data_IF_150706067785
#
_entry.id   IF_150706067785
#
_cell.length_a   1.000
_cell.length_b   1.000
_cell.length_c   1.000
_cell.angle_alpha   90.00
_cell.angle_beta   90.00
_cell.angle_gamma   90.00
#
_symmetry.space_group_name_H-M   'P 1'
#
loop_
_entity.id
_entity.type
_entity.pdbx_description
1 polymer ?
#
# COMPACT_ATOMS: atom_id res chain seq x y z
N UNK A 1 -5.67 11.60 22.78
CA UNK A 1 -6.76 11.98 22.42
C UNK A 1 -6.65 12.53 20.89
N UNK A 2 -5.95 13.09 20.32
CA UNK A 2 -5.87 13.88 19.19
C UNK A 2 -4.82 12.70 18.08
N UNK A 3 -3.86 11.38 18.38
CA UNK A 3 -3.76 10.44 17.74
C UNK A 3 -4.42 9.64 17.84
N UNK A 4 -5.77 9.38 18.76
CA UNK A 4 -6.40 8.30 18.62
C UNK A 4 -7.40 8.12 17.84
N UNK A 5 -8.48 9.56 17.31
CA UNK A 5 -8.99 10.39 16.79
C UNK A 5 -8.51 10.24 15.31
N UNK A 6 -6.79 10.49 14.81
CA UNK A 6 -6.70 9.84 13.57
C UNK A 6 -6.63 8.49 12.91
N UNK A 7 -6.41 7.82 14.04
CA UNK A 7 -6.00 6.23 13.64
C UNK A 7 -7.75 6.02 13.46
N UNK A 8 -8.66 5.89 14.27
CA UNK A 8 -10.18 5.64 13.54
C UNK A 8 -10.74 6.63 12.93
N UNK A 9 -10.19 7.30 12.41
CA UNK A 9 -10.75 8.21 11.08
C UNK A 9 -10.35 7.18 9.84
N UNK A 10 -8.92 7.13 9.71
CA UNK A 10 -8.17 6.06 8.87
C UNK A 10 -8.80 4.54 9.05
N UNK A 11 -9.51 4.10 9.91
CA UNK A 11 -10.08 3.49 10.03
C UNK A 11 -11.58 3.13 9.09
N UNK A 12 -12.21 4.53 9.85
CA UNK A 12 -13.61 3.98 8.96
C UNK A 12 -13.30 5.26 6.95
N UNK A 13 -12.72 5.45 7.15
CA UNK A 13 -12.21 6.07 5.61
C UNK A 13 -12.12 4.60 4.86
N UNK A 14 -11.54 3.73 5.40
CA UNK A 14 -11.07 2.27 4.73
C UNK A 14 -12.36 1.48 4.12
N UNK A 15 -13.20 1.45 5.69
CA UNK A 15 -14.26 0.65 5.70
C UNK A 15 -15.70 1.44 4.87
N UNK A 16 -15.50 3.05 4.65
CA UNK A 16 -16.44 3.72 3.65
C UNK A 16 -16.25 3.81 2.43
N UNK A 17 -14.50 3.72 1.87
CA UNK A 17 -14.07 3.27 0.56
C UNK A 17 -14.49 1.77 -0.07
N UNK A 18 -14.10 0.75 0.73
CA UNK A 18 -14.40 -0.49 0.50
C UNK A 18 -15.98 -0.84 0.27
N UNK A 19 -16.95 -0.21 1.02
CA UNK A 19 -18.39 -0.13 1.16
C UNK A 19 -18.77 0.54 -0.22
N UNK A 20 -18.35 1.42 -0.43
CA UNK A 20 -18.54 1.95 -2.08
C UNK A 20 -18.06 1.31 -3.41
N UNK A 21 -17.35 0.55 -3.37
CA UNK A 21 -16.94 -0.17 -4.21
C UNK A 21 -17.86 -1.56 -4.23
N UNK A 22 -18.26 -2.38 -3.31
CA UNK A 22 -18.93 -3.62 -3.45
C UNK A 22 -20.37 -3.28 -3.90
N UNK A 23 -20.64 -3.82 -4.77
CA UNK A 23 -21.81 -3.21 -5.97
C UNK A 23 -22.95 -4.69 -4.85
N UNK A 24 -23.67 -3.37 -4.88
CA UNK A 24 -25.16 -4.62 -4.21
C UNK A 24 -25.82 -6.10 -5.04
N UNK A 25 -25.11 -6.42 -5.70
CA UNK A 25 -25.56 -7.21 -6.47
C UNK A 25 -25.05 -8.85 -6.26
N UNK A 26 -23.27 -8.32 -6.22
CA UNK A 26 -22.44 -9.29 -5.19
C UNK A 26 -22.44 -9.74 -4.13
N UNK A 27 -23.26 -8.59 -3.13
CA UNK A 27 -23.64 -8.75 -1.94
C UNK A 27 -24.86 -9.53 -1.79
N UNK A 28 -25.98 -9.86 -3.13
CA UNK A 28 -27.09 -10.77 -3.05
C UNK A 28 -28.05 -9.89 -2.79
N UNK A 29 -27.98 -8.55 -2.85
CA UNK A 29 -29.01 -7.62 -2.89
C UNK A 29 -29.46 -7.60 -4.13
N UNK A 30 -30.85 -8.02 -4.55
CA UNK A 30 -31.58 -7.87 -6.12
C UNK A 30 -31.87 -6.35 -6.08
N UNK A 31 -31.61 -5.93 -7.57
CA UNK A 31 -32.23 -4.68 -7.46
C UNK A 31 -33.52 -3.93 -6.83
N UNK A 32 -32.87 -2.73 -6.02
CA UNK A 32 -33.69 -1.92 -5.32
C UNK A 32 -34.30 -0.69 -6.46
N UNK A 33 -35.73 -1.50 -6.46
CA UNK A 33 -36.58 -0.05 -6.79
C UNK A 33 -36.15 1.56 -6.70
N UNK A 34 -36.09 2.05 -7.33
CA UNK A 34 -35.06 3.75 -7.29
C UNK A 34 -33.93 4.01 -6.85
N UNK A 35 -33.32 4.88 -7.26
CA UNK A 35 -32.33 5.51 -8.29
C UNK A 35 -31.41 5.43 -6.29
N UNK A 36 -30.43 5.04 -6.79
CA UNK A 36 -29.22 4.72 -5.36
C UNK A 36 -28.64 6.26 -5.72
N UNK A 37 -28.04 7.02 -4.54
CA UNK A 37 -27.43 8.06 -4.32
C UNK A 37 -26.42 7.40 -3.91
N UNK A 38 -25.84 6.11 -3.75
CA UNK A 38 -24.27 5.70 -3.63
C UNK A 38 -24.17 4.51 -4.09
N UNK A 39 -22.79 4.80 -4.78
CA UNK A 39 -22.30 4.14 -5.78
C UNK A 39 -22.08 2.27 -5.30
N UNK A 40 -22.27 2.18 -4.20
CA UNK A 40 -22.15 0.86 -3.89
C UNK A 40 -22.86 0.25 -2.48
N UNK A 41 -22.73 -0.16 -1.61
CA UNK A 41 -23.16 -0.66 -0.81
C UNK A 41 -24.04 0.73 0.24
N UNK A 42 -25.28 0.24 0.69
CA UNK A 42 -25.48 1.41 1.84
C UNK A 42 -25.17 0.67 3.63
N UNK A 43 -25.14 1.75 3.94
CA UNK A 43 -24.66 1.53 5.42
C UNK A 43 -25.39 0.31 6.06
N UNK A 44 -27.01 0.31 6.02
CA UNK A 44 -28.23 -0.57 6.18
C UNK A 44 -27.58 -1.81 6.18
N UNK A 45 -27.33 -1.79 4.25
CA UNK A 45 -27.02 -3.08 4.07
C UNK A 45 -25.80 -3.78 4.49
N UNK A 46 -24.60 -2.65 4.70
CA UNK A 46 -23.01 -3.80 5.45
C UNK A 46 -23.93 -4.19 6.67
N UNK A 47 -24.49 -3.47 7.26
CA UNK A 47 -25.12 -3.49 9.02
C UNK A 47 -25.74 -4.90 9.24
N UNK A 48 -26.62 -5.19 7.95
CA UNK A 48 -27.65 -6.46 8.13
C UNK A 48 -26.58 -7.71 7.52
N UNK A 49 -25.77 -7.80 7.08
CA UNK A 49 -24.44 -8.41 6.70
C UNK A 49 -23.73 -8.90 7.88
N UNK A 50 -22.94 -7.82 8.04
CA UNK A 50 -22.07 -7.97 9.62
C UNK A 50 -23.00 -8.20 10.71
N UNK A 51 -24.27 -8.36 10.96
CA UNK A 51 -24.85 -8.35 12.00
C UNK A 51 -25.13 -7.44 13.25
N UNK A 52 -24.72 -6.22 12.81
CA UNK A 52 -24.40 -5.33 13.50
C UNK A 52 -25.60 -4.14 13.36
N UNK A 53 -25.96 -3.11 14.00
CA UNK A 53 -27.07 -1.93 14.16
C UNK A 53 -26.50 -1.47 12.75
N UNK A 54 -27.13 -0.32 12.47
CA UNK A 54 -26.91 0.46 11.60
C UNK A 54 -26.01 1.84 11.74
N UNK A 55 -26.37 2.40 13.16
CA UNK A 55 -25.73 3.13 14.23
C UNK A 55 -24.34 2.53 14.47
N UNK A 56 -24.39 1.84 14.93
CA UNK A 56 -23.21 1.11 15.12
C UNK A 56 -22.12 1.05 14.32
N UNK A 57 -22.57 0.58 12.87
CA UNK A 57 -21.78 0.60 11.48
C UNK A 57 -20.89 2.01 11.34
N UNK A 58 -22.44 2.98 11.43
CA UNK A 58 -21.98 4.72 10.96
C UNK A 58 -21.18 5.10 11.66
N UNK A 59 -20.99 4.58 13.11
CA UNK A 59 -20.01 5.44 14.10
C UNK A 59 -18.81 4.80 13.93
N UNK A 60 -18.40 3.50 13.27
CA UNK A 60 -17.42 2.84 12.72
C UNK A 60 -16.89 3.71 12.21
N UNK A 61 -17.87 3.68 11.03
CA UNK A 61 -17.49 4.57 9.38
C UNK A 61 -17.40 6.28 9.26
N UNK A 62 -17.84 6.42 10.52
CA UNK A 62 -17.49 7.99 10.71
C UNK A 62 -16.27 8.05 11.62
N UNK A 63 -15.33 7.16 12.27
CA UNK A 63 -14.57 6.93 13.25
C UNK A 63 -14.50 7.64 14.37
N UNK A 64 -15.55 7.37 14.91
CA UNK A 64 -16.42 7.68 16.45
C UNK A 64 -15.13 6.56 16.96
N UNK A 65 -15.12 6.97 18.72
CA UNK A 65 -14.49 5.76 19.43
C UNK A 65 -15.49 5.22 20.07
N UNK A 66 -15.88 3.75 19.36
CA UNK A 66 -16.65 2.90 19.85
C UNK A 66 -16.04 1.57 19.88
N UNK A 67 -16.02 0.79 20.77
CA UNK A 67 -15.56 -0.27 21.04
C UNK A 67 -16.00 -1.29 20.40
N UNK A 68 -15.15 -2.16 19.19
CA UNK A 68 -15.72 -3.30 18.28
C UNK A 68 -14.99 -4.38 19.21
N UNK A 69 -15.18 -5.56 18.96
CA UNK A 69 -14.75 -6.95 18.99
C UNK A 69 -14.10 -7.37 18.27
N UNK A 70 -13.17 -8.23 17.90
CA UNK A 70 -12.37 -8.99 17.14
C UNK A 70 -13.53 -9.93 15.95
N UNK A 71 -14.82 -10.65 16.92
CA UNK A 71 -15.60 -11.12 16.06
C UNK A 71 -16.74 -10.10 14.71
N UNK A 72 -16.87 -8.84 15.52
CA UNK A 72 -17.72 -7.92 14.66
C UNK A 72 -16.85 -7.67 13.74
N UNK A 73 -15.65 -6.97 13.86
CA UNK A 73 -14.83 -6.82 12.97
C UNK A 73 -15.06 -7.64 11.73
N UNK A 74 -14.15 -8.81 12.52
CA UNK A 74 -14.09 -9.90 11.05
C UNK A 74 -15.48 -10.47 10.44
N UNK A 75 -16.56 -9.71 11.40
CA UNK A 75 -18.15 -10.15 10.35
C UNK A 75 -18.45 -8.89 9.47
N UNK A 76 -17.29 -7.79 9.83
CA UNK A 76 -17.73 -6.70 8.69
C UNK A 76 -16.67 -6.97 7.63
N UNK A 77 -15.39 -7.50 7.76
CA UNK A 77 -14.69 -7.85 7.02
C UNK A 77 -15.43 -8.73 5.45
N UNK A 78 -16.37 -9.80 6.24
CA UNK A 78 -16.64 -10.74 5.30
C UNK A 78 -18.10 -10.04 4.75
N UNK A 79 -18.74 -9.08 5.80
CA UNK A 79 -19.86 -8.28 4.65
C UNK A 79 -19.40 -7.73 3.61
N UNK A 80 -18.23 -6.99 3.58
CA UNK A 80 -17.51 -5.85 2.46
C UNK A 80 -17.16 -7.25 1.88
N UNK A 81 -17.13 -8.40 1.66
CA UNK A 81 -16.41 -9.16 0.74
C UNK A 81 -14.64 -9.06 0.99
N UNK A 82 -14.03 -8.47 1.57
CA UNK A 82 -12.69 -8.18 1.75
C UNK A 82 -11.35 -9.25 1.47
N UNK A 83 -10.58 -9.06 0.85
CA UNK A 83 -9.48 -9.84 0.33
C UNK A 83 -8.61 -10.20 1.86
N UNK A 84 -7.88 -11.32 1.60
CA UNK A 84 -6.88 -11.50 2.66
C UNK A 84 -6.31 -10.43 3.46
N UNK A 85 -5.75 -9.62 2.03
CA UNK A 85 -4.65 -8.55 2.64
C UNK A 85 -5.68 -7.40 3.12
N UNK A 86 -6.70 -6.95 2.66
CA UNK A 86 -7.52 -5.84 3.46
C UNK A 86 -7.84 -6.02 4.19
N UNK A 87 -7.99 -7.84 4.77
CA UNK A 87 -9.01 -8.33 5.81
C UNK A 87 -7.97 -7.91 7.20
N UNK A 88 -6.27 -8.70 6.67
CA UNK A 88 -5.18 -7.91 7.76
C UNK A 88 -5.17 -6.65 7.77
N UNK A 89 -5.26 -5.95 6.76
CA UNK A 89 -5.28 -4.26 6.90
C UNK A 89 -5.99 -3.71 7.86
N UNK A 90 -7.44 -4.11 7.55
CA UNK A 90 -8.64 -4.30 8.51
C UNK A 90 -8.04 -3.96 10.24
N UNK A 91 -7.77 -5.23 10.11
CA UNK A 91 -7.48 -5.90 11.79
C UNK A 91 -6.45 -5.05 12.21
N UNK A 92 -5.08 -4.80 11.55
CA UNK A 92 -4.17 -3.97 12.06
C UNK A 92 -4.74 -2.39 12.17
N UNK A 93 -5.66 -1.50 11.24
CA UNK A 93 -6.32 -0.21 11.71
C UNK A 93 -7.32 -0.71 12.67
N UNK A 94 -7.54 -1.75 13.07
CA UNK A 94 -8.95 -2.11 14.37
C UNK A 94 -7.96 -2.39 15.55
N UNK A 95 -6.74 -3.06 15.62
CA UNK A 95 -5.84 -3.39 16.86
C UNK A 95 -4.66 -2.97 16.51
N UNK A 96 -4.22 -1.56 16.78
CA UNK A 96 -3.03 -1.09 16.98
C UNK A 96 -1.78 -2.05 17.65
N UNK A 97 -2.54 -2.33 18.89
CA UNK A 97 -1.88 -2.79 19.95
C UNK A 97 -1.77 -4.31 20.12
N UNK A 98 -2.05 -4.58 18.61
CA UNK A 98 -1.61 -6.15 18.81
C UNK A 98 0.17 -6.08 18.57
N UNK A 99 0.62 -7.02 19.44
CA UNK A 99 2.71 -7.15 18.99
C UNK A 99 2.98 -6.39 18.68
N UNK A 100 2.38 -5.54 17.36
CA UNK A 100 4.04 -5.16 16.56
C UNK A 100 5.10 -4.87 17.61
N UNK A 101 6.03 -5.65 17.61
CA UNK A 101 7.83 -4.97 18.02
C UNK A 101 8.23 -3.71 16.76
N UNK A 102 7.48 -3.21 17.09
CA UNK A 102 7.65 -1.77 16.70
C UNK A 102 7.97 -0.59 18.05
N UNK A 103 9.61 -1.56 17.99
CA UNK A 103 10.19 0.33 18.62
C UNK A 103 10.38 0.29 17.88
N UNK A 104 9.81 2.47 18.09
CA UNK A 104 10.38 3.38 17.55
C UNK A 104 11.71 3.35 17.58
N UNK A 105 12.21 2.29 16.70
CA UNK A 105 14.12 2.23 16.97
C UNK A 105 14.09 2.56 15.91
N UNK A 106 14.75 4.01 15.46
CA UNK A 106 14.88 4.29 14.46
C UNK A 106 17.19 3.75 14.25
N UNK A 107 16.81 2.54 14.23
CA UNK A 107 18.13 2.06 14.17
C UNK A 107 18.14 1.87 12.64
N UNK A 108 19.58 2.96 12.54
CA UNK A 108 19.62 2.55 10.49
C UNK A 108 19.99 1.04 10.24
N UNK A 109 19.65 0.84 9.30
CA UNK A 109 19.77 -0.67 8.72
C UNK A 109 21.49 -0.72 8.76
N UNK A 110 21.98 -2.12 9.12
CA UNK A 110 23.15 -2.23 8.94
C UNK A 110 24.05 -2.37 7.93
N UNK A 111 25.25 -1.68 7.83
CA UNK A 111 25.65 -1.28 6.56
C UNK A 111 25.90 -2.64 5.96
N UNK A 112 26.40 -3.80 6.89
CA UNK A 112 26.73 -5.74 5.83
C UNK A 112 25.19 -5.43 4.92
N UNK A 113 24.47 -4.91 5.19
CA UNK A 113 23.28 -5.43 3.97
C UNK A 113 23.53 -4.81 2.96
N UNK A 114 24.12 -3.79 2.86
CA UNK A 114 24.98 -3.67 1.19
C UNK A 114 25.81 -4.66 0.45
N UNK A 115 26.94 -5.04 1.44
CA UNK A 115 27.66 -6.31 1.31
C UNK A 115 26.89 -7.39 0.90
N UNK A 116 25.89 -7.89 1.53
CA UNK A 116 24.65 -9.08 1.24
C UNK A 116 24.29 -8.98 -0.09
N UNK A 117 23.47 -7.56 -0.42
CA UNK A 117 22.66 -6.92 -2.07
C UNK A 117 23.87 -7.44 -3.00
N UNK A 118 25.27 -6.64 -2.42
CA UNK A 118 25.82 -6.70 -4.19
C UNK A 118 26.78 -8.24 -4.54
N UNK A 119 25.96 -9.19 -3.45
CA UNK A 119 26.72 -10.59 -3.70
C UNK A 119 25.28 -11.40 -5.00
N UNK A 120 24.05 -10.55 -4.69
CA UNK A 120 23.42 -10.74 -6.03
C UNK A 120 23.14 -10.18 -7.16
N UNK A 121 23.77 -11.59 -8.12
CA UNK A 121 23.24 -11.20 -9.79
C UNK A 121 21.85 -10.44 -10.28
N UNK A 122 20.92 -10.53 -9.33
CA UNK A 122 19.32 -9.95 -9.79
C UNK A 122 19.27 -8.64 -8.91
N UNK A 123 18.49 -7.39 -10.01
CA UNK A 123 18.76 -6.27 -9.12
C UNK A 123 17.88 -6.20 -7.65
N UNK A 124 18.54 -5.55 -6.89
CA UNK A 124 18.33 -6.00 -5.61
C UNK A 124 18.11 -4.19 -4.93
N UNK A 125 17.37 -4.17 -4.02
CA UNK A 125 17.24 -2.42 -3.45
C UNK A 125 16.44 -3.08 -2.15
N UNK A 126 17.26 -1.97 -1.77
CA UNK A 126 16.56 -2.03 0.10
C UNK A 126 15.67 -0.37 -0.10
N UNK A 127 14.65 -0.56 0.68
CA UNK A 127 13.88 0.50 0.84
C UNK A 127 13.59 1.22 2.19
N UNK A 128 13.03 2.06 2.75
CA UNK A 128 12.37 2.64 4.01
C UNK A 128 11.04 2.15 4.00
N UNK A 129 10.32 2.26 5.30
CA UNK A 129 8.67 2.38 5.16
C UNK A 129 8.12 3.93 4.77
N UNK A 130 8.93 4.67 4.14
CA UNK A 130 9.05 6.18 3.71
C UNK A 130 8.95 5.87 2.26
N UNK A 131 9.16 4.50 1.27
CA UNK A 131 9.85 4.26 0.20
C UNK A 131 11.25 5.10 -0.49
N UNK A 132 12.06 5.06 0.76
CA UNK A 132 13.38 6.30 0.11
C UNK A 132 14.33 4.57 0.06
N UNK A 133 15.27 4.66 -1.43
CA UNK A 133 16.22 3.53 -1.60
C UNK A 133 17.36 4.12 -0.70
N UNK A 134 17.43 3.03 0.26
CA UNK A 134 18.87 3.14 1.28
C UNK A 134 19.50 2.43 1.01
N UNK A 135 19.73 0.88 0.49
CA UNK A 135 20.83 0.34 -0.16
C UNK A 135 20.36 -0.33 -1.86
N UNK A 136 21.31 -0.19 -2.53
CA UNK A 136 21.25 -1.02 -3.88
C UNK A 136 22.16 -1.90 -4.38
N UNK A 137 22.00 -2.40 -5.65
CA UNK A 137 23.37 -3.34 -6.55
C UNK A 137 23.39 -2.82 -7.37
N UNK A 138 25.08 -2.96 -8.05
CA UNK A 138 24.80 -2.68 -9.17
C UNK A 138 23.67 -2.93 -10.68
N UNK A 139 23.10 -3.80 -10.32
CA UNK A 139 22.56 -4.79 -10.88
C UNK A 139 20.84 -3.67 -11.19
N UNK A 140 20.44 -2.97 -9.85
CA UNK A 140 19.62 -2.38 -9.48
C UNK A 140 19.78 -1.43 -10.25
N UNK A 141 21.16 -0.48 -10.20
CA UNK A 141 21.36 0.84 -10.78
C UNK A 141 21.05 0.61 -11.91
N UNK A 142 21.34 -0.05 -12.82
CA UNK A 142 21.05 -0.47 -14.50
C UNK A 142 19.29 -0.52 -14.25
N UNK A 143 18.32 -0.91 -13.85
CA UNK A 143 17.23 -1.46 -13.90
C UNK A 143 16.81 -0.13 -13.66
N UNK A 144 16.77 0.62 -12.56
CA UNK A 144 16.26 1.92 -11.90
C UNK A 144 16.57 3.26 -12.43
N UNK A 145 17.59 3.32 -13.57
CA UNK A 145 17.90 4.69 -14.20
C UNK A 145 19.08 5.50 -13.21
N UNK A 146 20.25 4.89 -12.99
CA UNK A 146 21.29 5.07 -12.22
C UNK A 146 20.72 6.06 -10.99
N UNK A 147 20.59 5.16 -9.89
CA UNK A 147 20.50 5.94 -8.47
C UNK A 147 20.95 6.29 -7.74
N UNK A 148 22.69 6.35 -8.20
CA UNK A 148 23.68 6.44 -7.76
C UNK A 148 24.24 8.34 -7.90
N UNK A 149 23.30 8.43 -9.01
CA UNK A 149 23.49 10.29 -9.85
C UNK A 149 22.25 11.12 -9.07
N UNK A 150 21.14 10.26 -8.61
CA UNK A 150 19.90 10.51 -7.93
C UNK A 150 19.99 11.29 -6.73
N UNK A 151 19.68 12.56 -6.93
CA UNK A 151 20.20 13.71 -5.42
C UNK A 151 18.96 12.91 -4.30
N UNK A 152 19.22 13.03 -3.52
CA UNK A 152 18.62 12.41 -1.83
C UNK A 152 17.33 13.00 -2.12
N UNK A 153 16.74 13.79 -2.83
CA UNK A 153 14.85 14.14 -2.51
C UNK A 153 14.11 13.05 -3.86
N UNK A 154 15.08 12.83 -4.90
CA UNK A 154 14.49 12.24 -5.66
C UNK A 154 14.31 10.03 -5.37
N UNK A 155 15.40 9.97 -4.67
CA UNK A 155 15.64 8.67 -3.85
C UNK A 155 14.68 7.98 -3.35
N UNK A 156 13.36 8.62 -3.94
CA UNK A 156 11.94 7.46 -3.40
C UNK A 156 11.61 6.58 -4.50
N UNK A 157 10.92 5.73 -4.18
CA UNK A 157 10.29 4.49 -5.13
C UNK A 157 9.11 5.55 -5.69
N UNK A 158 8.40 5.67 -4.92
CA UNK A 158 7.21 6.11 -5.51
C UNK A 158 7.39 7.20 -6.66
N UNK A 159 8.46 8.38 -6.23
CA UNK A 159 8.83 9.19 -6.87
C UNK A 159 9.51 8.83 -8.44
N UNK A 160 10.16 7.87 -8.16
CA UNK A 160 10.64 7.19 -9.84
C UNK A 160 9.78 6.26 -10.67
N UNK A 161 8.92 5.91 -10.16
CA UNK A 161 7.77 4.86 -10.56
C UNK A 161 6.67 6.20 -11.06
N UNK A 162 6.62 7.14 -10.47
CA UNK A 162 5.46 8.73 -11.54
C UNK A 162 6.03 9.29 -11.94
N UNK A 163 7.20 10.06 -11.27
CA UNK A 163 7.77 11.37 -12.20
C UNK A 163 9.08 11.30 -12.95
N UNK A 164 10.25 9.69 -12.59
CA UNK A 164 10.90 9.51 -13.52
C UNK A 164 10.63 9.09 -14.52
N UNK A 165 10.78 9.91 -15.97
CA UNK A 165 10.59 9.58 -17.62
C UNK A 165 10.69 8.28 -18.33
N UNK A 166 12.36 8.47 -17.75
CA UNK A 166 13.25 7.50 -18.26
C UNK A 166 12.39 6.18 -17.76
N UNK A 167 12.83 6.00 -16.48
CA UNK A 167 12.04 4.67 -15.90
C UNK A 167 10.85 4.04 -16.34
N UNK A 168 9.89 5.20 -16.02
CA UNK A 168 8.06 4.86 -16.87
C UNK A 168 8.15 4.64 -18.04
N UNK A 169 9.10 5.29 -19.02
CA UNK A 169 9.05 4.98 -20.44
C UNK A 169 9.42 3.69 -21.29
N UNK A 170 9.86 3.14 -20.28
CA UNK A 170 10.80 1.74 -20.52
C UNK A 170 9.50 0.88 -19.55
N UNK A 171 8.95 1.13 -19.09
CA UNK A 171 7.56 -0.30 -18.07
C UNK A 171 6.68 -0.33 -19.28
N UNK A 172 6.50 -1.55 -19.75
CA UNK A 172 5.79 -2.39 -20.65
C UNK A 172 4.32 -2.45 -20.19
N UNK A 173 4.03 -2.79 -18.78
CA UNK A 173 2.76 -2.77 -17.75
C UNK A 173 2.48 -1.59 -16.90
N UNK A 174 3.33 -0.31 -16.85
CA UNK A 174 3.49 0.55 -16.06
C UNK A 174 1.95 0.94 -15.29
N UNK A 175 0.72 0.77 -15.93
CA UNK A 175 -0.48 0.91 -14.95
C UNK A 175 -0.53 -0.11 -14.02
N UNK A 176 -0.46 -1.43 -14.14
CA UNK A 176 -0.94 -2.56 -13.38
C UNK A 176 0.14 -2.30 -12.34
N UNK A 177 1.35 -2.23 -12.74
CA UNK A 177 3.02 -2.01 -11.89
C UNK A 177 2.54 -1.09 -10.86
N UNK A 178 2.43 0.62 -11.12
CA UNK A 178 2.27 1.26 -10.75
C UNK A 178 0.72 1.27 -9.69
N UNK A 179 -0.75 0.52 -9.71
CA UNK A 179 -1.38 0.46 -9.20
C UNK A 179 -1.06 -0.66 -7.97
N UNK A 180 -0.07 -1.49 -8.01
CA UNK A 180 0.65 -2.60 -7.15
C UNK A 180 1.48 -1.87 -6.05
N UNK A 181 2.39 -0.86 -6.66
CA UNK A 181 3.08 -0.17 -6.04
C UNK A 181 2.41 0.77 -5.11
N UNK A 182 1.53 1.64 -5.20
CA UNK A 182 0.69 2.31 -4.58
C UNK A 182 -0.36 1.97 -3.42
N UNK A 183 -0.55 0.30 -3.94
CA UNK A 183 -1.73 -0.67 -2.90
C UNK A 183 -0.95 -0.66 -1.85
N UNK A 184 0.50 -1.22 -2.01
CA UNK A 184 1.60 -1.35 -0.97
C UNK A 184 2.11 0.10 0.05
N UNK A 185 2.41 0.39 -0.65
CA UNK A 185 2.49 1.96 0.22
C UNK A 185 1.44 2.59 1.23
N UNK A 186 0.10 2.78 0.30
CA UNK A 186 -0.96 2.70 1.40
C UNK A 186 -0.79 2.36 2.45
N UNK A 187 -0.47 0.64 2.59
CA UNK A 187 -0.56 0.34 3.84
C UNK A 187 0.31 0.35 4.70
N UNK A 188 1.32 0.87 4.20
CA UNK A 188 2.71 2.03 5.00
C UNK A 188 1.85 3.42 5.87
N UNK A 189 1.49 4.17 4.60
CA UNK A 189 0.96 5.22 4.76
C UNK A 189 -0.46 5.10 6.04
N UNK A 190 -1.48 4.36 5.87
CA UNK A 190 -2.39 4.10 6.69
C UNK A 190 -1.93 3.86 8.05
N UNK A 191 -1.18 3.25 7.98
CA UNK A 191 -0.10 3.05 9.64
C UNK A 191 0.53 4.01 10.16
N UNK A 192 0.57 5.16 9.74
CA UNK A 192 1.03 6.23 10.44
C UNK A 192 0.20 7.38 9.89
N UNK A 193 -0.50 7.80 10.55
CA UNK A 193 -1.61 8.67 10.07
C UNK A 193 -1.45 9.49 10.77
N UNK A 194 -0.17 10.01 11.74
CA UNK A 194 0.17 11.03 12.36
C UNK A 194 1.19 11.75 11.53
N UNK A 195 2.15 10.97 10.62
CA UNK A 195 3.30 11.50 9.84
C UNK A 195 3.07 12.53 8.77
N UNK A 196 3.39 13.37 9.29
CA UNK A 196 3.80 14.94 8.54
C UNK A 196 4.51 14.54 7.31
N UNK A 197 5.17 13.61 7.58
CA UNK A 197 6.21 13.08 5.82
C UNK A 197 5.11 12.19 5.29
N UNK A 198 4.77 11.38 5.26
CA UNK A 198 3.62 10.90 4.75
C UNK A 198 2.24 11.58 4.20
N UNK A 199 2.29 12.78 4.89
CA UNK A 199 0.66 13.46 4.47
C UNK A 199 1.69 14.77 3.21
N UNK A 200 2.24 15.37 3.66
CA UNK A 200 2.85 16.25 2.99
C UNK A 200 3.95 15.31 1.17
N UNK A 201 4.50 14.40 1.64
CA UNK A 201 4.66 13.03 0.77
C UNK A 201 3.72 13.18 -0.60
N UNK A 202 2.56 12.29 0.18
CA UNK A 202 1.37 12.06 -0.84
C UNK A 202 0.96 13.02 -1.24
N UNK A 203 0.64 13.94 -0.96
CA UNK A 203 0.30 15.20 -1.18
C UNK A 203 0.81 15.95 -2.74
N UNK A 204 2.20 16.45 -2.42
CA UNK A 204 3.59 16.80 -3.29
C UNK A 204 2.90 15.28 -4.76
N UNK A 205 3.20 14.12 -4.25
CA UNK A 205 2.91 13.48 -5.36
C UNK A 205 1.56 13.62 -6.38
N UNK A 206 0.71 13.60 -5.67
CA UNK A 206 -0.80 14.15 -5.85
C UNK A 206 -0.83 15.28 -6.63
N UNK A 207 -0.22 16.49 -6.44
CA UNK A 207 0.12 17.27 -7.25
C UNK A 207 1.06 16.90 -8.43
N UNK A 208 1.94 16.46 -8.16
CA UNK A 208 3.29 16.35 -9.57
C UNK A 208 2.64 15.45 -10.51
N UNK A 209 1.31 14.43 -10.28
CA UNK A 209 1.26 13.11 -11.17
C UNK A 209 0.06 12.78 -10.83
N UNK A 210 -0.98 13.79 -11.96
CA UNK A 210 -2.39 13.22 -11.86
C UNK A 210 -2.41 11.52 -11.91
N UNK A 211 -2.08 11.06 -12.45
CA UNK A 211 -2.31 9.85 -12.69
C UNK A 211 -1.62 8.83 -11.36
N UNK A 212 -0.71 9.43 -9.88
CA UNK A 212 -0.63 9.04 -8.81
C UNK A 212 -2.17 9.34 -7.74
N UNK A 213 -2.45 10.49 -8.34
CA UNK A 213 -3.61 11.21 -7.20
C UNK A 213 -4.88 10.05 -8.31
N UNK A 214 -4.74 9.80 -9.53
CA UNK A 214 -6.26 8.84 -9.73
C UNK A 214 -6.36 7.29 -9.24
N UNK A 215 -4.87 6.77 -8.92
CA UNK A 215 -4.64 5.69 -8.50
C UNK A 215 -4.83 5.46 -6.69
N UNK A 216 -4.57 6.67 -6.78
CA UNK A 216 -4.00 7.00 -4.47
C UNK A 216 -5.69 6.57 -4.18
N UNK A 217 -6.42 7.90 -5.42
CA UNK A 217 -8.18 7.80 -4.97
C UNK A 217 -8.78 5.95 -4.70
N UNK A 218 -8.56 5.20 -5.34
CA UNK A 218 -8.96 3.95 -5.97
C UNK A 218 -8.78 3.04 -4.39
N UNK A 219 -8.21 3.73 -3.31
CA UNK A 219 -7.95 3.29 -1.85
C UNK A 219 -7.57 1.92 -1.79
N UNK A 220 -6.90 1.24 -2.92
CA UNK A 220 -6.40 -0.25 -3.03
C UNK A 220 -5.50 -0.18 -1.92
N UNK A 221 -5.42 -1.39 -1.36
CA UNK A 221 -4.82 -1.71 0.03
C UNK A 221 -4.17 -3.30 -0.89
N UNK A 222 -2.85 -3.48 -0.64
CA UNK A 222 -1.90 -4.94 -0.84
C UNK A 222 -0.98 -4.87 0.53
N UNK A 223 -0.83 -6.25 0.55
CA UNK A 223 0.69 -6.85 1.58
C UNK A 223 1.46 -7.52 0.16
N UNK A 224 2.70 -7.30 0.35
CA UNK A 224 3.48 -7.35 -0.42
C UNK A 224 3.70 -8.79 -1.02
N UNK A 225 3.15 -8.73 -2.24
CA UNK A 225 2.65 -9.63 -3.72
C UNK A 225 4.03 -9.82 -4.28
N UNK A 226 4.79 -11.09 -5.21
CA UNK A 226 4.91 -10.35 -6.38
C UNK A 226 4.29 -9.54 -7.49
N UNK A 227 5.62 -8.78 -7.87
CA UNK A 227 4.52 -8.01 -8.75
C UNK A 227 5.41 -7.87 -9.98
N UNK A 228 4.82 -8.21 -11.01
CA UNK A 228 5.59 -8.15 -12.55
C UNK A 228 5.74 -6.95 -12.81
N UNK A 229 7.52 -6.77 -13.33
CA UNK A 229 7.77 -5.53 -14.18
C UNK A 229 8.01 -6.10 -15.46
N UNK A 230 7.41 -5.88 -16.55
CA UNK A 230 8.40 -5.49 -18.00
C UNK A 230 8.52 -4.91 -18.22
N UNK A 231 10.04 -4.76 -18.58
CA UNK A 231 10.78 -3.47 -18.49
C UNK A 231 11.80 -3.41 -19.72
N UNK A 232 12.03 -3.06 -20.54
CA UNK A 232 12.83 -2.63 -21.96
C UNK A 232 14.25 -2.09 -20.93
N UNK A 233 15.07 -2.93 -21.23
CA UNK A 233 16.59 -2.83 -21.17
C UNK A 233 17.31 -2.47 -22.00
N UNK A 234 18.00 -1.13 -21.77
CA UNK A 234 18.70 -0.48 -22.68
C UNK A 234 20.02 -1.57 -23.67
N UNK A 235 20.64 -1.92 -22.39
CA UNK A 235 21.79 -2.76 -22.56
C UNK A 235 21.85 -3.80 -23.35
N UNK A 236 20.82 -4.53 -22.77
CA UNK A 236 20.43 -5.76 -23.64
C UNK A 236 19.44 -5.88 -24.71
N UNK A 237 18.99 -4.44 -25.10
CA UNK A 237 18.32 -4.12 -26.26
C UNK A 237 17.16 -4.77 -26.61
N UNK A 238 16.12 -5.53 -25.19
CA UNK A 238 15.22 -6.18 -25.38
C UNK A 238 13.74 -5.76 -23.81
N UNK A 239 12.90 -6.68 -23.85
CA UNK A 239 11.94 -6.51 -23.17
C UNK A 239 12.67 -7.73 -22.22
N UNK A 240 12.43 -7.63 -20.77
CA UNK A 240 12.59 -8.23 -19.51
C UNK A 240 11.66 -8.15 -18.72
N UNK A 241 10.87 -9.58 -18.43
CA UNK A 241 10.00 -9.65 -17.12
C UNK A 241 10.66 -10.08 -15.84
N UNK A 242 9.97 -9.54 -15.15
CA UNK A 242 10.82 -9.59 -13.47
C UNK A 242 9.65 -9.84 -12.61
N UNK A 243 9.57 -10.95 -11.82
CA UNK A 243 8.99 -11.09 -10.44
C UNK A 243 10.19 -10.42 -9.75
N UNK A 244 9.10 -9.14 -8.77
CA UNK A 244 9.65 -8.78 -7.72
C UNK A 244 9.16 -9.41 -6.71
N UNK A 245 10.10 -10.33 -6.07
CA UNK A 245 10.29 -10.70 -4.25
C UNK A 245 10.90 -9.84 -3.28
N UNK A 246 10.07 -10.03 -2.39
CA UNK A 246 9.86 -8.93 -0.78
C UNK A 246 10.55 -9.66 -0.18
N UNK A 247 11.39 -9.07 0.91
CA UNK A 247 11.75 -9.87 1.96
C UNK A 247 11.30 -8.55 3.12
N UNK A 248 10.42 -8.79 3.95
CA UNK A 248 10.03 -7.60 4.91
C UNK A 248 10.62 -7.67 6.23
N UNK A 249 10.84 -7.08 7.05
CA UNK A 249 11.53 -7.24 8.27
C UNK A 249 13.25 -7.40 8.37
N UNK A 250 13.79 -6.71 7.77
CA UNK A 250 15.24 -6.09 8.50
C UNK A 250 15.66 -5.90 9.22
N UNK A 251 16.83 -6.58 10.10
CA UNK A 251 17.16 -6.79 11.29
C UNK A 251 16.18 -6.69 12.59
N UNK A 252 14.72 -6.99 12.20
CA UNK A 252 13.93 -7.23 13.26
C UNK A 252 13.50 -5.79 13.04
N UNK A 253 13.94 -4.63 12.12
CA UNK A 253 13.59 -3.59 11.76
C UNK A 253 12.16 -3.76 10.77
N UNK A 254 10.90 -3.59 10.95
CA UNK A 254 9.78 -3.39 10.09
C UNK A 254 9.54 -2.48 8.95
N UNK A 255 10.79 -1.36 9.38
CA UNK A 255 10.31 -0.56 8.36
C UNK A 255 11.35 -0.64 7.42
N UNK A 256 12.25 -1.52 7.18
CA UNK A 256 12.77 -2.01 5.83
C UNK A 256 12.50 -3.18 5.10
N UNK A 257 12.51 -2.86 4.24
CA UNK A 257 12.80 -4.18 3.17
C UNK A 257 13.53 -4.10 2.06
N UNK A 258 13.39 -5.50 1.59
CA UNK A 258 14.49 -5.86 0.65
C UNK A 258 13.02 -6.09 -0.71
N UNK A 259 14.09 -5.84 -2.06
CA UNK A 259 13.08 -6.58 -3.29
C UNK A 259 14.15 -6.79 -3.90
N UNK A 260 14.15 -8.28 -4.91
CA UNK A 260 14.89 -8.50 -5.58
C UNK A 260 13.84 -8.71 -6.35
N UNK A 261 14.40 -8.68 -7.98
CA UNK A 261 14.23 -8.64 -9.06
C UNK A 261 14.43 -9.63 -9.55
N UNK A 262 14.10 -11.04 -10.20
CA UNK A 262 14.47 -11.94 -10.40
C UNK A 262 13.70 -12.34 -11.91
N UNK A 263 14.16 -12.23 -12.92
CA UNK A 263 14.13 -12.39 -14.32
C UNK A 263 13.06 -13.76 -14.45
N UNK A 264 11.91 -13.44 -15.03
CA UNK A 264 10.97 -14.63 -15.56
C UNK A 264 11.40 -14.80 -16.83
N UNK A 265 11.60 -16.79 -16.76
CA UNK A 265 12.00 -17.27 -17.74
C UNK A 265 10.76 -17.14 -19.01
#
# INVERSE_FOLDING_TARGET
MIQENTKLRTLGMFLKSRRHQLQPEQAGFSHSYGQRRTPGLRREEVAVLAGVSATYYTWLEQGRDVTASRDVIENIARALQLTPDERIHLLQLWNPNEPKTISDVTKALSPEWQLIINQLHSPAIITNHMSEFVFWNPAANTLFSNLDEMSPEERFFMRMVFLNKDFRSRIGNWEEYAINCVAVYRGYYDRHPESLFFREFVQRLCLDSPEFESIWNLHRVQIQKACLLHIYMPDAQKSIAFDSNSVSTLDNNPNYHMCIYSPVS
#
